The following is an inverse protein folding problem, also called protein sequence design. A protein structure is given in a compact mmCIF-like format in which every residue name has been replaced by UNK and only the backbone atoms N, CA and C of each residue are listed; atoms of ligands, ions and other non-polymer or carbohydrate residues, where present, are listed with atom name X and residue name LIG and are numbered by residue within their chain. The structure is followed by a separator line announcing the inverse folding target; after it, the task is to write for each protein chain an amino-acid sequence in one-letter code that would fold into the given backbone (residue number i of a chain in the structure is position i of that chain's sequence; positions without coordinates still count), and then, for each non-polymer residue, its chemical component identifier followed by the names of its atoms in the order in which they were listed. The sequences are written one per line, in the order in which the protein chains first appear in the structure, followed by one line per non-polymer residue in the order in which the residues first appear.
data_IF_722202118723
#
_entry.id   IF_722202118723
#
_cell.length_a   1.000
_cell.length_b   1.000
_cell.length_c   1.000
_cell.angle_alpha   90.00
_cell.angle_beta   90.00
_cell.angle_gamma   90.00
#
_symmetry.space_group_name_H-M   'P 1'
#
loop_
_entity.id
_entity.type
_entity.pdbx_description
1 polymer ?
#
# COMPACT_ATOMS: atom_id res chain seq x y z
N UNK A 1 21.63 -8.75 -10.86
CA UNK A 1 20.71 -8.70 -9.95
C UNK A 1 20.56 -7.15 -10.36
N UNK A 2 21.12 -5.91 -10.50
CA UNK A 2 20.39 -4.58 -11.04
C UNK A 2 19.88 -5.16 -12.26
N UNK A 3 20.38 -5.76 -13.87
CA UNK A 3 20.20 -6.01 -14.57
C UNK A 3 18.33 -6.40 -14.52
N UNK A 4 18.22 -7.40 -13.34
CA UNK A 4 16.94 -7.60 -13.07
C UNK A 4 15.95 -6.90 -12.94
N UNK A 5 16.30 -5.85 -12.04
CA UNK A 5 15.61 -4.88 -11.26
C UNK A 5 15.16 -3.63 -12.57
N UNK A 6 16.05 -3.58 -13.24
CA UNK A 6 15.73 -2.58 -14.36
C UNK A 6 14.81 -3.58 -15.65
N UNK A 7 14.88 -4.41 -15.89
CA UNK A 7 14.48 -5.11 -16.81
C UNK A 7 12.62 -5.00 -16.01
N UNK A 8 12.59 -5.20 -15.00
CA UNK A 8 11.45 -5.55 -14.43
C UNK A 8 10.35 -4.08 -14.06
N UNK A 9 11.29 -3.00 -14.54
CA UNK A 9 11.04 -1.62 -14.56
C UNK A 9 10.36 -1.58 -15.79
N UNK A 10 9.57 -2.10 -16.41
CA UNK A 10 8.76 -1.99 -17.58
C UNK A 10 7.83 -0.87 -17.29
N UNK A 11 8.06 0.27 -18.27
CA UNK A 11 7.44 1.46 -18.70
C UNK A 11 5.67 0.61 -18.66
N UNK A 12 5.74 -0.41 -18.77
CA UNK A 12 4.04 -0.89 -18.62
C UNK A 12 3.76 -0.91 -17.16
N UNK A 13 4.59 -1.10 -16.40
CA UNK A 13 4.40 -1.66 -14.82
C UNK A 13 3.99 -0.48 -14.07
N UNK A 14 5.36 1.04 -14.22
CA UNK A 14 4.85 2.17 -14.15
C UNK A 14 3.65 2.69 -14.21
N UNK A 15 3.30 2.99 -15.17
CA UNK A 15 1.96 3.00 -15.90
C UNK A 15 0.83 2.24 -15.04
N UNK A 16 1.10 1.31 -14.68
CA UNK A 16 -0.39 0.08 -14.04
C UNK A 16 -0.18 0.78 -12.84
N UNK A 17 0.93 1.18 -11.99
CA UNK A 17 1.42 1.49 -10.69
C UNK A 17 0.37 2.61 -10.56
N UNK A 18 0.90 3.85 -11.45
CA UNK A 18 0.00 5.27 -11.45
C UNK A 18 -1.30 5.35 -11.53
N UNK A 19 -1.52 4.31 -12.42
CA UNK A 19 -3.05 4.08 -12.43
C UNK A 19 -3.99 3.33 -11.43
N UNK A 20 -3.24 2.55 -10.81
CA UNK A 20 -3.74 1.53 -9.61
C UNK A 20 -3.75 2.37 -8.42
N UNK A 21 -2.19 3.11 -7.81
CA UNK A 21 -2.70 4.29 -7.14
C UNK A 21 -3.70 5.09 -7.14
N UNK A 22 -3.91 5.76 -8.00
CA UNK A 22 -5.08 6.65 -8.71
C UNK A 22 -6.31 5.99 -7.80
N UNK A 23 -6.74 4.72 -8.36
CA UNK A 23 -8.10 4.24 -7.93
C UNK A 23 -7.94 4.20 -6.80
N UNK A 24 -6.84 3.82 -5.88
CA UNK A 24 -6.43 3.40 -4.80
C UNK A 24 -7.08 4.18 -3.81
N UNK A 25 -6.65 5.60 -4.40
CA UNK A 25 -6.75 6.74 -3.37
C UNK A 25 -8.64 6.77 -3.78
N UNK A 26 -9.00 6.96 -4.74
CA UNK A 26 -10.63 7.10 -4.82
C UNK A 26 -11.23 5.72 -3.69
N UNK A 27 -10.70 4.84 -4.04
CA UNK A 27 -11.63 4.28 -3.03
C UNK A 27 -11.09 4.46 -1.13
N UNK A 28 -10.35 4.82 -0.87
CA UNK A 28 -9.68 4.64 -0.31
C UNK A 28 -10.49 6.29 0.76
N UNK A 29 -10.80 7.23 -0.24
CA UNK A 29 -11.50 8.28 0.64
C UNK A 29 -12.85 8.51 0.65
N UNK A 30 -13.43 7.07 0.37
CA UNK A 30 -15.02 6.54 -0.05
C UNK A 30 -14.80 5.55 1.42
N UNK A 31 -15.64 6.46 2.50
CA UNK A 31 -15.64 5.83 3.71
C UNK A 31 -16.48 4.51 3.47
N UNK A 32 -16.44 3.24 4.26
CA UNK A 32 -17.30 2.04 4.11
C UNK A 32 -15.97 0.97 2.77
N UNK A 33 -15.45 1.77 1.78
CA UNK A 33 -14.18 0.93 1.13
C UNK A 33 -13.09 1.45 1.27
N UNK A 34 -12.54 -0.60 1.85
CA UNK A 34 -11.49 -0.97 2.38
C UNK A 34 -10.16 -1.29 1.16
N UNK A 35 -9.60 -0.47 1.44
CA UNK A 35 -8.14 -1.16 0.57
C UNK A 35 -7.94 -2.87 0.07
N UNK A 36 -8.57 -3.39 0.89
CA UNK A 36 -8.97 -4.88 0.55
C UNK A 36 -9.88 -5.56 -0.95
N UNK A 37 -11.03 -4.50 -0.13
CA UNK A 37 -11.66 -4.72 -1.28
C UNK A 37 -11.54 -4.15 -2.85
N UNK A 38 -10.86 -3.02 -2.59
CA UNK A 38 -10.28 -2.27 -3.97
C UNK A 38 -9.08 -3.60 -4.88
N UNK A 39 -8.47 -4.05 -3.74
CA UNK A 39 -7.43 -5.50 -4.66
C UNK A 39 -8.34 -6.52 -4.88
N UNK A 40 -9.10 -7.13 -4.18
CA UNK A 40 -10.31 -7.86 -4.58
C UNK A 40 -10.91 -7.61 -5.63
N UNK A 41 -11.71 -6.73 -6.15
CA UNK A 41 -11.96 -6.17 -7.07
C UNK A 41 -10.60 -6.06 -8.51
N UNK A 42 -9.45 -6.07 -7.97
CA UNK A 42 -8.50 -5.84 -8.97
C UNK A 42 -7.82 -6.94 -9.72
N UNK A 43 -7.70 -8.10 -8.58
CA UNK A 43 -7.62 -9.47 -9.13
C UNK A 43 -7.95 -9.43 -10.01
N UNK A 44 -9.10 -10.23 -10.07
CA UNK A 44 -10.13 -10.42 -11.96
C UNK A 44 -9.01 -9.59 -13.11
N UNK A 45 -9.04 -8.25 -13.27
CA UNK A 45 -8.24 -7.57 -14.35
C UNK A 45 -7.05 -7.76 -13.78
N UNK A 46 -6.11 -8.29 -13.33
CA UNK A 46 -4.70 -8.75 -13.22
C UNK A 46 -3.96 -10.39 -14.11
N UNK A 47 -5.29 -11.04 -13.85
CA UNK A 47 -5.19 -12.03 -14.72
C UNK A 47 -5.09 -11.78 -16.47
N UNK A 48 -4.03 -12.27 -16.85
CA UNK A 48 -3.02 -12.53 -18.03
C UNK A 48 -2.58 -11.45 -18.42
N UNK A 49 -2.19 -10.06 -17.04
CA UNK A 49 -1.07 -9.38 -17.05
C UNK A 49 0.30 -10.09 -16.92
N UNK A 50 1.37 -9.53 -17.28
CA UNK A 50 2.96 -10.19 -16.65
C UNK A 50 2.58 -9.87 -15.48
N UNK A 51 3.33 -10.86 -15.01
CA UNK A 51 3.68 -11.20 -12.93
C UNK A 51 4.12 -9.50 -12.28
N UNK A 52 5.15 -8.66 -13.11
CA UNK A 52 5.80 -7.37 -12.83
C UNK A 52 4.30 -6.04 -12.98
N UNK A 53 3.56 -6.00 -13.59
CA UNK A 53 2.50 -5.24 -14.53
C UNK A 53 1.23 -5.64 -12.66
N UNK A 54 1.16 -7.18 -12.94
CA UNK A 54 -0.06 -7.77 -11.59
C UNK A 54 0.20 -7.06 -10.63
N UNK A 55 1.48 -7.47 -9.75
CA UNK A 55 2.03 -7.17 -8.69
C UNK A 55 2.14 -5.33 -8.57
N UNK A 56 2.41 -4.69 -9.36
CA UNK A 56 2.66 -3.16 -9.42
C UNK A 56 1.30 -2.66 -9.04
N UNK A 57 0.38 -3.28 -10.34
CA UNK A 57 -0.50 -2.85 -10.08
C UNK A 57 -1.57 -3.02 -8.66
N UNK A 58 -1.34 -3.85 -8.29
CA UNK A 58 -2.02 -4.49 -7.19
C UNK A 58 -1.47 -3.98 -5.76
N UNK A 59 -0.33 -3.89 -5.80
CA UNK A 59 0.64 -2.79 -4.52
C UNK A 59 0.06 -1.10 -4.92
N UNK A 60 0.02 -0.78 -5.77
CA UNK A 60 -0.44 0.60 -6.27
C UNK A 60 -1.89 1.01 -5.50
N UNK A 61 -2.68 0.05 -5.85
CA UNK A 61 -3.97 0.32 -5.26
C UNK A 61 -4.14 0.07 -3.62
N UNK A 62 -3.36 -1.09 -2.91
CA UNK A 62 -3.39 -0.80 -1.70
C UNK A 62 -2.88 0.19 -0.79
N UNK A 63 -1.77 0.66 -1.37
CA UNK A 63 -0.78 1.39 -0.78
C UNK A 63 -1.61 3.07 -0.95
N UNK A 64 -2.19 2.83 -2.32
CA UNK A 64 -3.14 4.14 -2.67
C UNK A 64 -4.67 4.58 -1.51
N UNK A 65 -4.87 3.26 -1.38
CA UNK A 65 -6.13 2.89 -0.39
C UNK A 65 -5.82 3.73 1.36
N UNK A 66 -4.75 2.62 1.47
CA UNK A 66 -4.28 3.04 2.62
C UNK A 66 -4.20 4.55 3.30
N UNK A 67 -3.21 5.09 2.03
CA UNK A 67 -2.99 6.56 2.55
C UNK A 67 -3.78 7.24 2.33
N UNK A 68 -4.78 6.72 1.45
CA UNK A 68 -6.70 7.99 1.40
C UNK A 68 -6.91 7.59 2.50
N UNK A 69 -7.02 6.65 2.61
CA UNK A 69 -7.66 6.50 4.34
C UNK A 69 -7.53 8.11 5.57
N UNK A 70 -6.39 8.51 5.51
CA UNK A 70 -5.63 8.99 6.52
C UNK A 70 -6.14 10.86 6.18
N UNK A 71 -6.64 11.21 4.55
CA UNK A 71 -7.51 12.02 4.79
C UNK A 71 -8.55 12.20 4.16
N UNK A 72 -9.32 11.22 4.62
CA UNK A 72 -10.78 11.36 5.45
C UNK A 72 -10.69 11.05 6.99
N UNK A 73 -9.97 10.31 7.09
CA UNK A 73 -9.63 10.61 8.85
C UNK A 73 -9.11 12.27 9.48
N UNK A 74 -9.07 13.19 8.56
CA UNK A 74 -8.25 14.49 9.04
C UNK A 74 -9.75 15.39 8.48
N UNK A 75 -10.42 15.24 7.39
CA UNK A 75 -11.25 16.05 6.88
C UNK A 75 -13.02 16.05 7.60
N UNK A 76 -13.23 14.56 7.61
CA UNK A 76 -14.37 14.34 7.69
C UNK A 76 -14.17 13.79 9.07
N UNK A 77 -13.47 13.60 9.55
CA UNK A 77 -13.46 12.59 10.92
C UNK A 77 -13.61 11.41 11.32
N UNK A 78 -13.97 10.73 9.56
CA UNK A 78 -14.02 9.25 9.59
C UNK A 78 -12.80 8.40 8.85
N UNK A 79 -12.39 7.22 9.51
CA UNK A 79 -11.01 6.66 8.93
C UNK A 79 -11.79 6.15 7.37
N UNK A 80 -10.74 6.13 6.80
CA UNK A 80 -11.28 5.27 5.41
C UNK A 80 -10.38 4.24 5.52
N UNK A 81 -9.55 3.93 6.44
CA UNK A 81 -9.22 2.91 6.75
C UNK A 81 -9.06 2.44 8.15
N UNK A 82 -8.44 0.94 8.82
CA UNK A 82 -8.15 0.38 10.51
C UNK A 82 -6.88 1.40 10.23
N UNK A 83 -6.11 1.24 9.68
CA UNK A 83 -4.27 1.85 9.74
C UNK A 83 -4.41 3.62 10.05
N UNK A 84 -5.58 4.26 9.45
CA UNK A 84 -5.89 5.92 9.52
C UNK A 84 -6.84 6.21 11.24
N UNK A 85 -7.11 5.11 11.59
CA UNK A 85 -8.06 5.43 13.06
C UNK A 85 -6.91 6.24 14.02
N UNK A 86 -5.10 5.94 13.87
CA UNK A 86 -4.83 7.00 14.69
C UNK A 86 -4.34 7.97 14.36
N UNK A 87 -4.82 8.66 12.69
CA UNK A 87 -4.68 10.03 12.62
C UNK A 87 -5.99 10.62 12.85
N UNK A 88 -7.18 10.15 13.81
CA UNK A 88 -8.12 10.78 14.21
C UNK A 88 -7.93 11.23 15.69
N UNK A 89 -6.80 10.87 15.91
CA UNK A 89 -6.99 11.86 17.80
C UNK A 89 -6.04 13.26 17.35
N UNK A 90 -5.40 13.23 16.26
CA UNK A 90 -5.17 15.54 15.99
C UNK A 90 -5.26 15.53 14.90
N UNK A 91 -5.71 14.53 13.78
CA UNK A 91 -5.92 15.28 12.50
C UNK A 91 -7.71 16.20 12.52
N UNK A 92 -8.32 15.80 12.64
CA UNK A 92 -9.31 16.40 13.06
C UNK A 92 -9.34 18.15 13.79
N UNK A 93 -8.79 17.56 14.81
CA UNK A 93 -8.17 18.55 15.61
C UNK A 93 -7.35 20.06 14.98
N UNK A 94 -6.08 19.56 14.49
CA UNK A 94 -5.84 20.61 13.41
C UNK A 94 -6.37 21.19 12.15
N UNK A 95 -7.31 20.69 11.66
CA UNK A 95 -8.01 20.28 10.37
C UNK A 95 -9.59 22.09 10.64
N UNK A 96 -9.94 21.56 11.91
CA UNK A 96 -10.77 22.28 12.80
C UNK A 96 -10.40 23.77 13.17
N UNK A 97 -8.83 24.13 13.32
CA UNK A 97 -7.58 25.36 13.00
C UNK A 97 -7.53 25.32 11.92
N UNK A 98 -7.88 25.29 11.15
CA UNK A 98 -7.76 25.72 9.52
C UNK A 98 -6.55 25.28 8.84
N UNK A 99 -5.72 24.39 9.55
CA UNK A 99 -4.59 23.54 9.41
C UNK A 99 -4.68 22.06 8.72
N UNK A 100 -5.59 22.03 7.79
CA UNK A 100 -5.98 20.64 7.17
C UNK A 100 -4.82 20.46 6.17
N UNK A 101 -4.17 21.31 5.18
CA UNK A 101 -2.80 21.59 4.66
C UNK A 101 -2.11 20.69 5.12
N UNK A 102 -1.26 21.46 6.42
CA UNK A 102 -0.50 20.74 7.34
C UNK A 102 -0.55 19.48 7.80
N UNK A 103 -1.92 18.97 7.94
CA UNK A 103 -2.10 17.78 8.75
C UNK A 103 -1.99 16.49 7.52
N UNK A 104 -2.09 17.08 6.54
CA UNK A 104 -2.46 16.31 5.12
C UNK A 104 -0.58 16.12 4.78
N UNK A 105 0.31 17.16 4.82
CA UNK A 105 1.71 17.15 4.70
C UNK A 105 2.09 16.12 5.87
N UNK A 106 1.88 16.40 7.14
CA UNK A 106 2.80 15.39 7.69
C UNK A 106 2.37 14.32 7.15
N UNK A 107 1.19 13.73 7.48
CA UNK A 107 0.73 12.09 7.10
C UNK A 107 1.45 11.72 5.59
N UNK A 108 1.41 12.50 4.79
CA UNK A 108 2.50 12.27 3.39
C UNK A 108 3.75 11.97 3.54
N UNK A 109 4.46 12.78 4.54
CA UNK A 109 6.07 12.81 4.86
C UNK A 109 6.58 11.60 5.89
N UNK A 110 5.07 11.53 6.55
CA UNK A 110 5.46 9.95 7.87
C UNK A 110 4.97 8.95 6.97
N UNK A 111 4.07 8.91 6.08
CA UNK A 111 3.80 8.12 4.87
C UNK A 111 5.41 7.54 3.85
N UNK A 112 5.92 8.43 3.48
CA UNK A 112 6.63 8.24 2.70
C UNK A 112 7.98 7.58 3.58
N UNK A 113 8.45 8.21 4.85
CA UNK A 113 9.53 7.70 5.61
C UNK A 113 9.11 6.43 5.86
N UNK A 114 8.14 6.17 6.80
CA UNK A 114 7.43 5.04 7.04
C UNK A 114 7.93 3.76 5.96
N UNK A 115 7.27 3.93 4.96
CA UNK A 115 7.05 3.31 3.43
C UNK A 115 9.07 2.55 2.69
N UNK A 116 10.09 2.93 3.40
CA UNK A 116 11.54 3.78 2.77
C UNK A 116 11.92 2.76 4.07
N UNK A 117 11.53 2.80 5.32
CA UNK A 117 11.73 2.52 6.24
C UNK A 117 11.39 0.39 6.02
N UNK A 118 10.39 0.32 5.85
CA UNK A 118 9.97 -0.58 5.33
C UNK A 118 10.02 -1.40 4.80
N UNK A 119 10.48 -1.03 3.16
CA UNK A 119 11.03 -1.67 2.54
C UNK A 119 12.50 -1.86 2.69
N UNK A 120 13.25 -1.13 3.54
CA UNK A 120 14.51 -2.00 3.95
C UNK A 120 14.22 -2.82 5.03
N UNK A 121 13.49 -3.34 5.89
CA UNK A 121 12.92 -3.89 6.60
C UNK A 121 12.69 -5.41 5.64
N UNK A 122 12.18 -5.22 5.10
CA UNK A 122 11.55 -6.22 4.04
C UNK A 122 12.57 -6.70 3.27
N UNK A 123 13.40 -6.01 2.52
CA UNK A 123 14.48 -6.98 1.92
C UNK A 123 15.55 -7.83 3.06
N UNK A 124 16.11 -7.26 3.95
CA UNK A 124 16.07 -7.96 5.37
C UNK A 124 15.92 -8.94 5.72
N UNK A 125 14.39 -8.99 6.00
CA UNK A 125 13.73 -9.79 6.96
C UNK A 125 13.35 -11.06 6.25
N UNK A 126 12.71 -10.66 4.67
CA UNK A 126 11.63 -11.49 4.21
C UNK A 126 12.67 -12.65 3.10
N UNK A 127 13.84 -12.94 2.94
CA UNK A 127 14.82 -13.92 2.41
C UNK A 127 14.72 -15.15 3.93
N UNK A 128 15.09 -14.45 4.95
CA UNK A 128 14.95 -15.14 6.21
C UNK A 128 14.33 -15.60 6.52
N UNK A 129 12.74 -15.04 6.37
CA UNK A 129 11.04 -15.79 6.44
C UNK A 129 11.00 -16.99 5.42
N UNK A 130 11.11 -16.77 4.23
CA UNK A 130 11.36 -17.57 3.25
C UNK A 130 12.19 -18.99 3.86
N UNK A 131 13.17 -18.56 3.86
CA UNK A 131 14.42 -20.00 4.39
C UNK A 131 13.95 -20.36 5.23
N UNK A 132 13.41 -19.99 6.49
CA UNK A 132 12.04 -20.93 7.87
C UNK A 132 11.29 -21.72 7.21
N UNK A 133 10.57 -21.14 6.24
CA UNK A 133 8.69 -21.39 5.95
C UNK A 133 9.47 -22.83 5.28
N UNK A 134 10.49 -22.54 3.91
CA UNK A 134 10.96 -24.25 3.75
C UNK A 134 11.48 -24.84 4.47
N UNK A 135 12.12 -24.31 5.65
CA UNK A 135 13.03 -25.42 6.60
C UNK A 135 11.41 -26.43 7.30
N UNK A 136 10.33 -25.67 7.56
CA UNK A 136 9.23 -26.28 8.28
C UNK A 136 7.93 -27.20 7.40
N UNK A 137 8.51 -26.91 6.06
CA UNK A 137 7.35 -27.57 4.87
C UNK A 137 8.10 -28.96 4.82
N UNK A 138 9.68 -29.31 4.89
CA UNK A 138 10.36 -30.41 4.67
C UNK A 138 10.60 -31.81 4.87
N UNK A 139 10.14 -31.64 6.75
CA UNK A 139 9.75 -32.54 7.04
C UNK A 139 9.20 -33.89 6.94
N UNK A 140 7.98 -33.72 6.01
CA UNK A 140 6.75 -34.88 5.64
C UNK A 140 7.43 -35.86 4.35
N UNK A 141 8.84 -35.31 3.92
CA UNK A 141 8.89 -35.89 2.51
C UNK A 141 9.84 -37.14 2.47
N UNK A 142 10.16 -37.69 3.78
CA UNK A 142 10.53 -39.11 4.19
C UNK A 142 10.14 -40.11 4.60
N UNK A 143 9.52 -40.81 3.81
CA UNK A 143 8.53 -41.91 3.69
C UNK A 143 8.37 -42.16 2.78
#
# INVERSE_FOLDING_TARGET
MIDYILNDLSLTAIFANILSVSLGILFGILPGLTATMGVALLIPLTFGLPADVAFSALLGMYLGAIYSGSITAILISTPGTPAAAATLLEGPALAAKGLSGKAITMTTVASFIGGIFSCIVLIVVAPQLALSLIHISEPTRRY
#
